data_IF_334962909518
#
_entry.id   IF_334962909518
#
_cell.length_a   1.000
_cell.length_b   1.000
_cell.length_c   1.000
_cell.angle_alpha   90.00
_cell.angle_beta   90.00
_cell.angle_gamma   90.00
#
_symmetry.space_group_name_H-M   'P 1'
#
loop_
_entity.id
_entity.type
_entity.pdbx_description
1 polymer ?
#
# COMPACT_ATOMS: atom_id res chain seq x y z
N UNK A 1 -13.53 35.51 37.89
CA UNK A 1 -13.71 35.08 36.83
C UNK A 1 -13.15 33.77 36.40
N UNK A 2 -13.03 32.70 36.11
CA UNK A 2 -11.89 31.42 35.91
C UNK A 2 -11.60 31.56 34.75
N UNK A 3 -10.71 31.31 34.71
CA UNK A 3 -9.71 31.31 33.44
C UNK A 3 -10.10 30.31 32.60
N UNK A 4 -11.10 30.16 31.98
CA UNK A 4 -10.96 28.74 30.65
C UNK A 4 -9.77 28.49 30.12
N UNK A 5 -9.53 27.31 29.96
CA UNK A 5 -8.09 26.53 29.82
C UNK A 5 -7.96 27.04 28.41
N UNK A 6 -6.42 26.76 27.72
CA UNK A 6 -5.58 27.34 26.93
C UNK A 6 -6.67 26.76 25.39
N UNK A 7 -7.27 25.66 26.00
CA UNK A 7 -7.81 24.78 25.01
C UNK A 7 -9.13 25.35 23.95
N UNK A 8 -10.12 25.96 25.92
CA UNK A 8 -11.39 26.68 25.23
C UNK A 8 -11.13 27.93 24.30
N UNK A 9 -9.93 28.11 24.75
CA UNK A 9 -10.10 29.99 24.16
C UNK A 9 -9.64 29.50 22.82
N UNK A 10 -8.80 28.45 22.56
CA UNK A 10 -8.36 27.98 21.10
C UNK A 10 -9.47 27.75 20.48
N UNK A 11 -10.66 26.83 21.00
CA UNK A 11 -11.99 26.19 20.32
C UNK A 11 -12.46 27.83 19.77
N UNK A 12 -12.92 28.69 21.04
CA UNK A 12 -13.59 29.96 20.41
C UNK A 12 -13.12 31.01 19.58
N UNK A 13 -11.82 30.86 19.39
CA UNK A 13 -10.97 31.60 18.53
C UNK A 13 -11.24 30.55 16.81
N UNK A 14 -10.67 29.23 17.14
CA UNK A 14 -11.03 28.71 15.84
C UNK A 14 -12.75 29.14 15.18
N UNK A 15 -13.62 28.58 15.79
CA UNK A 15 -15.35 29.07 15.85
C UNK A 15 -15.42 30.41 15.26
N UNK A 16 -15.08 30.91 15.81
CA UNK A 16 -15.10 32.73 15.13
C UNK A 16 -14.19 32.86 14.03
N UNK A 17 -13.41 32.48 13.32
CA UNK A 17 -12.11 32.20 12.53
C UNK A 17 -12.93 31.24 11.37
N UNK A 18 -13.75 30.39 11.75
CA UNK A 18 -14.65 29.70 10.88
C UNK A 18 -15.81 30.23 10.31
N UNK A 19 -16.18 31.13 11.58
CA UNK A 19 -18.12 31.89 11.53
C UNK A 19 -17.68 33.31 10.11
N UNK A 20 -16.63 33.65 10.41
CA UNK A 20 -16.09 35.07 9.97
C UNK A 20 -15.24 34.44 8.67
N UNK A 21 -15.72 34.51 7.48
CA UNK A 21 -14.77 34.05 5.94
C UNK A 21 -13.51 34.95 6.40
N UNK A 22 -12.69 34.96 6.79
CA UNK A 22 -11.33 35.61 7.28
C UNK A 22 -10.45 35.30 5.79
N UNK A 23 -10.37 36.38 4.92
CA UNK A 23 -9.56 35.48 2.87
C UNK A 23 -8.19 35.78 3.83
N UNK A 24 -7.36 34.54 3.49
CA UNK A 24 -6.16 34.73 3.76
C UNK A 24 -5.95 33.91 2.39
N UNK A 25 -4.38 34.59 2.38
CA UNK A 25 -3.31 33.89 1.46
C UNK A 25 -1.84 33.04 1.96
N UNK A 26 -1.62 32.32 1.25
CA UNK A 26 -0.56 31.21 1.77
C UNK A 26 0.83 31.70 1.12
N UNK A 27 1.83 32.10 1.90
CA UNK A 27 2.90 32.78 1.46
C UNK A 27 3.99 31.55 0.87
N UNK A 28 4.15 30.89 1.89
CA UNK A 28 5.03 30.21 1.88
C UNK A 28 4.43 28.21 2.25
N UNK A 29 5.19 27.38 2.02
CA UNK A 29 5.01 26.16 2.80
C UNK A 29 6.24 25.44 2.68
N UNK A 30 6.99 25.30 3.81
CA UNK A 30 8.20 25.07 4.28
C UNK A 30 7.98 23.64 5.12
N UNK A 31 8.97 22.05 4.41
CA UNK A 31 8.92 21.40 5.25
C UNK A 31 9.98 20.77 5.91
N UNK A 32 10.06 20.51 7.28
CA UNK A 32 11.14 20.65 8.10
C UNK A 32 11.34 18.64 8.34
N UNK A 33 12.34 18.16 9.04
CA UNK A 33 12.47 16.93 9.60
C UNK A 33 12.93 16.04 8.86
N UNK A 34 12.75 16.65 7.20
CA UNK A 34 13.25 15.44 6.47
C UNK A 34 14.59 15.20 6.52
N UNK A 35 15.55 14.09 6.51
CA UNK A 35 16.57 13.84 6.40
C UNK A 35 16.97 12.92 5.79
N UNK A 36 16.07 11.40 5.91
CA UNK A 36 16.74 10.25 5.01
C UNK A 36 15.41 10.42 3.79
N UNK A 37 13.68 10.77 4.00
CA UNK A 37 13.33 11.15 3.22
C UNK A 37 13.62 11.97 1.75
N UNK A 38 13.58 11.87 0.77
CA UNK A 38 13.52 13.00 0.03
C UNK A 38 12.62 13.84 0.12
N UNK A 39 12.99 15.51 0.18
CA UNK A 39 11.87 16.40 -0.02
C UNK A 39 10.83 16.84 -0.88
N UNK A 40 11.19 16.30 -2.15
CA UNK A 40 10.29 15.74 -3.50
C UNK A 40 9.51 14.63 -3.08
N UNK A 41 9.39 13.90 -2.32
CA UNK A 41 8.48 12.75 -1.94
C UNK A 41 7.78 13.12 -0.73
N UNK A 42 8.29 14.14 0.25
CA UNK A 42 6.91 14.73 0.81
C UNK A 42 6.62 16.49 0.42
N UNK A 43 7.17 17.05 -0.36
CA UNK A 43 6.21 17.81 -1.03
C UNK A 43 5.09 17.91 -2.26
N UNK A 44 5.13 16.31 -2.54
CA UNK A 44 4.38 15.80 -3.55
C UNK A 44 3.27 14.94 -2.84
N UNK A 45 3.26 14.73 -1.24
CA UNK A 45 2.36 14.33 -0.52
C UNK A 45 1.28 15.63 -0.15
N UNK A 46 2.11 16.61 0.33
CA UNK A 46 1.78 17.69 0.76
C UNK A 46 0.60 18.08 -0.29
N UNK A 47 1.00 18.57 -1.59
CA UNK A 47 0.20 18.54 -2.93
C UNK A 47 0.03 20.48 -2.91
N UNK A 48 -0.34 20.78 -3.76
CA UNK A 48 -0.71 22.25 -4.39
C UNK A 48 -1.86 22.74 -3.25
N UNK A 49 -2.82 22.11 -3.07
CA UNK A 49 -4.27 22.42 -2.03
C UNK A 49 -4.11 23.35 -0.95
N UNK A 50 -3.06 23.43 -0.62
CA UNK A 50 -2.47 23.62 1.13
C UNK A 50 -1.94 25.42 0.23
N UNK A 51 -0.76 25.58 -0.84
CA UNK A 51 -0.75 26.73 -1.54
C UNK A 51 -2.32 27.47 -2.00
N UNK A 52 -3.14 26.90 -2.39
CA UNK A 52 -4.23 27.12 -3.04
C UNK A 52 -5.20 27.83 -2.33
N UNK A 53 -5.13 27.52 -0.83
CA UNK A 53 -6.21 27.69 -0.24
C UNK A 53 -6.61 29.52 0.20
N UNK A 54 -8.06 29.87 -0.11
CA UNK A 54 -8.30 31.37 -0.04
C UNK A 54 -9.17 31.67 1.71
N UNK A 55 -9.29 30.57 2.26
CA UNK A 55 -9.86 30.55 3.42
C UNK A 55 -9.48 29.86 4.86
N UNK A 56 -9.55 30.06 5.84
CA UNK A 56 -8.97 29.44 6.96
C UNK A 56 -9.48 27.88 7.11
N UNK A 57 -11.33 28.16 7.16
CA UNK A 57 -11.78 26.79 6.69
C UNK A 57 -11.02 25.70 5.94
N UNK A 58 -10.80 26.49 4.31
CA UNK A 58 -10.56 25.23 3.44
C UNK A 58 -8.66 25.30 4.23
N UNK A 59 -8.00 26.01 4.38
CA UNK A 59 -6.89 25.61 4.84
C UNK A 59 -6.61 24.91 5.86
N UNK A 60 -7.69 24.71 6.93
CA UNK A 60 -7.66 23.49 7.83
C UNK A 60 -8.16 22.26 7.39
N UNK A 61 -9.08 22.33 6.26
CA UNK A 61 -9.14 20.46 5.55
C UNK A 61 -8.27 21.13 4.83
N UNK A 62 -7.29 21.38 3.80
CA UNK A 62 -5.87 21.06 3.13
C UNK A 62 -5.21 20.71 3.95
N UNK A 63 -4.84 21.18 4.93
CA UNK A 63 -3.77 20.92 6.35
C UNK A 63 -4.26 19.59 6.26
N UNK A 64 -5.28 19.13 6.90
CA UNK A 64 -5.80 17.42 7.13
C UNK A 64 -5.44 16.93 6.85
N UNK A 65 -6.42 16.93 5.06
CA UNK A 65 -5.70 16.02 4.12
C UNK A 65 -4.24 15.75 3.81
N UNK A 66 -3.64 16.68 3.89
CA UNK A 66 -2.03 16.62 3.73
C UNK A 66 -1.42 16.31 4.95
N UNK A 67 -1.95 16.26 5.93
CA UNK A 67 -1.35 15.12 7.45
C UNK A 67 -1.56 13.90 7.28
N UNK A 68 -3.21 13.29 6.39
CA UNK A 68 -2.98 11.92 5.86
C UNK A 68 -2.43 11.57 5.01
N UNK A 69 -2.37 12.55 4.13
CA UNK A 69 -1.64 11.71 3.23
C UNK A 69 -0.11 11.74 3.26
N UNK A 70 0.81 12.35 4.43
CA UNK A 70 1.99 12.16 5.12
C UNK A 70 1.94 10.91 5.50
N UNK A 71 0.96 10.56 6.66
CA UNK A 71 0.31 9.40 7.34
C UNK A 71 0.46 8.63 6.47
N UNK A 72 0.05 8.33 5.27
CA UNK A 72 -0.99 7.36 4.68
C UNK A 72 0.90 6.67 3.88
N UNK A 73 1.80 7.32 3.95
CA UNK A 73 3.44 7.43 3.61
C UNK A 73 3.64 5.81 4.48
N UNK A 74 3.50 6.00 5.22
CA UNK A 74 4.31 5.30 6.85
C UNK A 74 5.81 5.80 6.87
N UNK A 75 5.99 6.79 6.51
CA UNK A 75 7.63 7.22 6.37
C UNK A 75 7.96 8.05 7.90
N UNK A 76 6.91 8.35 8.20
CA UNK A 76 7.13 9.78 9.43
C UNK A 76 6.27 8.93 10.40
N UNK A 77 7.02 9.09 11.65
CA UNK A 77 5.95 8.65 13.22
C UNK A 77 5.25 9.68 13.52
N UNK A 78 5.37 10.69 13.61
CA UNK A 78 5.14 12.45 13.82
C UNK A 78 4.68 13.45 12.42
N UNK A 79 3.54 13.87 12.31
CA UNK A 79 3.46 14.54 11.45
C UNK A 79 2.08 16.07 12.13
N UNK A 80 3.31 17.50 12.05
CA UNK A 80 2.18 18.53 12.83
C UNK A 80 2.45 19.69 12.19
N UNK A 81 1.58 20.11 11.54
CA UNK A 81 1.30 21.28 10.83
C UNK A 81 0.65 22.44 11.47
N UNK A 82 1.59 23.69 11.53
CA UNK A 82 1.71 25.01 12.20
C UNK A 82 1.66 26.03 11.26
N UNK A 83 0.53 27.28 11.75
CA UNK A 83 -0.01 28.03 10.83
C UNK A 83 0.81 29.14 11.56
N UNK A 84 2.23 30.36 10.70
CA UNK A 84 2.39 30.96 11.56
C UNK A 84 1.81 32.01 10.71
N UNK A 85 2.69 33.36 11.03
CA UNK A 85 1.95 34.69 10.64
C UNK A 85 3.34 35.17 9.86
N UNK A 86 2.98 36.06 8.79
CA UNK A 86 3.97 36.21 7.77
C UNK A 86 5.18 36.99 8.66
N UNK A 87 6.60 36.97 8.32
CA UNK A 87 6.95 37.62 9.28
C UNK A 87 6.98 39.03 8.52
N UNK A 88 7.13 40.11 9.17
CA UNK A 88 7.22 41.69 9.54
C UNK A 88 8.24 42.24 8.22
N UNK A 89 7.59 42.03 6.95
CA UNK A 89 8.49 42.68 5.97
C UNK A 89 8.10 42.50 4.44
N UNK A 90 7.65 41.05 4.87
CA UNK A 90 6.34 40.60 3.40
C UNK A 90 5.40 42.18 3.29
N UNK A 91 5.24 42.74 2.13
CA UNK A 91 4.26 43.63 1.78
C UNK A 91 2.67 42.90 1.81
N UNK A 92 2.32 43.30 3.35
CA UNK A 92 0.68 42.98 3.22
C UNK A 92 0.05 43.16 2.18
N UNK A 93 -0.27 42.74 1.43
CA UNK A 93 -1.11 42.71 0.01
C UNK A 93 -2.98 43.46 0.83
N UNK A 94 -3.15 44.71 0.30
CA UNK A 94 -4.36 45.02 1.23
C UNK A 94 -5.09 44.31 1.91
N UNK A 95 -5.97 43.55 1.31
CA UNK A 95 -6.98 42.34 1.12
C UNK A 95 -6.88 41.41 1.82
N UNK A 96 -5.56 41.03 2.92
CA UNK A 96 -5.66 39.39 3.34
C UNK A 96 -4.49 39.13 4.10
N UNK A 97 -4.61 38.08 5.50
CA UNK A 97 -3.31 37.81 5.90
C UNK A 97 -2.64 37.01 5.33
N UNK A 98 -1.37 37.26 4.94
CA UNK A 98 -0.36 36.22 4.83
C UNK A 98 0.27 35.35 5.96
N UNK A 99 0.31 34.09 5.32
CA UNK A 99 0.19 32.74 6.44
C UNK A 99 1.12 32.28 6.04
N UNK A 100 1.88 31.64 6.56
CA UNK A 100 3.06 30.72 6.20
C UNK A 100 2.98 29.32 6.65
N UNK A 101 3.28 28.43 5.89
CA UNK A 101 2.76 27.21 6.43
C UNK A 101 3.85 26.21 6.77
N UNK A 102 3.99 25.68 8.07
CA UNK A 102 5.41 25.01 8.36
C UNK A 102 5.02 23.50 9.06
N UNK A 103 5.16 22.63 8.13
CA UNK A 103 5.07 21.25 7.81
C UNK A 103 6.01 20.24 8.84
N UNK A 104 6.54 20.47 9.93
CA UNK A 104 7.15 19.48 10.95
C UNK A 104 6.67 17.92 11.21
N UNK A 105 8.00 17.25 9.94
CA UNK A 105 7.61 15.80 9.87
C UNK A 105 8.58 15.30 11.00
N UNK A 106 8.64 14.29 12.22
CA UNK A 106 9.31 13.22 12.62
C UNK A 106 9.89 12.08 11.46
N UNK A 107 10.64 11.59 10.85
CA UNK A 107 11.01 10.53 10.35
C UNK A 107 11.07 9.19 11.23
N UNK A 108 10.24 8.27 10.58
CA UNK A 108 10.36 7.06 11.44
C UNK A 108 11.78 6.11 11.69
N UNK A 109 12.11 5.90 12.18
CA UNK A 109 13.87 5.41 12.38
C UNK A 109 13.73 4.32 12.01
N UNK A 110 14.28 3.70 10.66
CA UNK A 110 14.44 2.19 10.75
C UNK A 110 13.78 1.29 11.11
N UNK A 111 12.03 1.46 10.70
CA UNK A 111 11.16 0.22 11.53
C UNK A 111 11.02 -0.77 10.29
N UNK A 112 11.57 -1.85 11.21
CA UNK A 112 12.00 -3.33 10.80
C UNK A 112 10.55 -3.94 11.42
N UNK A 113 9.86 -3.97 10.76
CA UNK A 113 8.70 -4.93 11.90
C UNK A 113 8.29 -6.19 11.20
N UNK A 114 9.16 -7.36 11.79
CA UNK A 114 8.67 -8.82 11.53
C UNK A 114 7.89 -9.60 12.30
N UNK A 115 7.42 -10.69 11.75
CA UNK A 115 6.33 -11.39 12.09
C UNK A 115 6.91 -12.95 11.57
N UNK A 116 6.62 -13.52 13.27
CA UNK A 116 6.76 -14.78 12.89
C UNK A 116 4.89 -15.51 13.68
N UNK A 117 4.71 -16.25 12.98
CA UNK A 117 3.78 -17.65 13.15
C UNK A 117 4.28 -19.00 12.42
N UNK A 118 3.22 -19.34 13.99
CA UNK A 118 3.14 -21.09 13.45
C UNK A 118 1.85 -21.48 13.30
N UNK A 119 1.51 -21.79 12.45
CA UNK A 119 0.13 -22.63 11.76
C UNK A 119 -0.03 -24.21 11.78
N UNK A 120 -0.77 -24.78 12.92
CA UNK A 120 -0.77 -26.10 12.87
C UNK A 120 -2.57 -26.54 12.16
N UNK A 121 -2.81 -27.53 11.18
CA UNK A 121 -3.90 -27.20 10.44
C UNK A 121 -3.88 -28.97 11.16
N UNK A 122 -4.99 -28.97 11.79
CA UNK A 122 -4.84 -30.48 12.93
C UNK A 122 -5.88 -31.29 11.78
N UNK A 123 -6.77 -31.11 10.53
CA UNK A 123 -7.61 -31.98 9.78
C UNK A 123 -6.27 -32.21 8.44
N UNK A 124 -5.96 -31.31 8.44
CA UNK A 124 -4.18 -32.08 7.41
C UNK A 124 -2.96 -32.16 7.73
N UNK A 125 -2.73 -32.13 9.01
CA UNK A 125 -1.88 -32.79 10.22
C UNK A 125 -0.63 -32.12 9.37
N UNK A 126 -0.88 -31.29 9.08
CA UNK A 126 0.11 -29.82 8.36
C UNK A 126 0.51 -28.53 9.14
N UNK A 127 1.97 -28.88 9.62
CA UNK A 127 2.60 -27.36 10.19
C UNK A 127 3.86 -26.56 9.19
N UNK A 128 2.86 -25.25 9.34
CA UNK A 128 3.72 -24.76 8.57
C UNK A 128 4.21 -23.50 9.33
N UNK A 129 5.58 -22.94 9.56
CA UNK A 129 6.06 -21.49 9.87
C UNK A 129 6.17 -20.50 8.90
N UNK A 130 5.78 -19.59 9.46
CA UNK A 130 5.50 -18.62 8.85
C UNK A 130 6.34 -17.18 9.02
N UNK A 131 7.51 -16.77 8.57
CA UNK A 131 8.01 -15.45 8.79
C UNK A 131 7.82 -14.15 8.32
N UNK A 132 7.66 -13.08 8.14
CA UNK A 132 7.47 -11.64 7.46
C UNK A 132 8.32 -10.47 7.92
N UNK A 133 8.67 -9.66 7.35
CA UNK A 133 10.01 -8.97 7.71
C UNK A 133 9.46 -7.85 6.89
N UNK A 134 9.18 -6.55 7.43
CA UNK A 134 9.16 -5.66 6.31
C UNK A 134 9.44 -4.01 6.61
N UNK A 135 10.61 -3.65 5.78
CA UNK A 135 11.42 -3.02 6.11
C UNK A 135 10.31 -1.39 5.01
N UNK A 136 10.72 -0.13 6.00
CA UNK A 136 9.77 1.12 5.42
C UNK A 136 11.11 2.27 4.83
N UNK A 137 11.03 3.11 3.89
CA UNK A 137 12.13 4.22 3.57
C UNK A 137 13.18 3.55 3.35
N UNK A 138 13.86 2.65 2.88
CA UNK A 138 14.91 2.33 2.59
C UNK A 138 16.35 2.97 2.47
N UNK A 139 15.18 3.90 0.72
CA UNK A 139 16.01 4.59 -0.01
C UNK A 139 15.53 5.93 -0.08
N UNK A 140 14.97 6.28 0.93
CA UNK A 140 13.89 7.63 0.83
C UNK A 140 12.63 8.17 0.18
N UNK A 141 12.02 7.12 -0.44
CA UNK A 141 10.93 7.15 -1.67
C UNK A 141 9.64 6.94 -1.02
N UNK A 142 10.41 6.68 0.57
CA UNK A 142 8.62 6.22 1.10
C UNK A 142 8.34 4.76 0.71
N UNK A 143 9.30 4.11 -0.12
CA UNK A 143 8.93 2.35 -0.58
C UNK A 143 9.02 1.36 0.87
N UNK A 144 7.99 0.99 -0.03
CA UNK A 144 7.80 -0.43 1.76
C UNK A 144 8.69 -1.71 1.02
N UNK A 145 9.61 -2.42 1.56
CA UNK A 145 9.88 -3.76 1.36
C UNK A 145 9.47 -4.56 2.21
N UNK A 146 8.80 -5.80 1.82
CA UNK A 146 8.24 -6.74 2.34
C UNK A 146 8.73 -8.31 2.16
N UNK A 147 9.56 -8.75 2.98
CA UNK A 147 9.82 -10.30 2.68
C UNK A 147 9.26 -11.24 3.43
N UNK A 148 8.50 -12.10 2.66
CA UNK A 148 7.46 -13.22 3.63
C UNK A 148 8.11 -14.50 2.73
N UNK A 149 8.15 -15.58 4.05
CA UNK A 149 8.35 -16.77 4.11
C UNK A 149 7.89 -17.84 4.78
N UNK A 150 7.25 -19.09 4.33
CA UNK A 150 6.50 -20.18 4.55
C UNK A 150 7.25 -21.39 4.39
N UNK A 151 7.70 -22.47 5.54
CA UNK A 151 8.35 -23.60 5.26
C UNK A 151 6.82 -24.44 6.23
N UNK A 152 6.38 -25.53 5.39
CA UNK A 152 5.42 -26.22 5.50
C UNK A 152 6.34 -27.35 6.01
N UNK A 153 6.15 -28.30 7.44
CA UNK A 153 6.52 -29.66 7.19
C UNK A 153 6.38 -30.85 6.47
N UNK A 154 5.14 -30.41 5.78
CA UNK A 154 4.83 -31.09 4.33
C UNK A 154 5.95 -30.50 2.81
N UNK A 155 7.17 -30.56 3.87
CA UNK A 155 8.30 -29.78 2.26
C UNK A 155 7.60 -29.05 1.70
N UNK A 156 6.93 -28.24 1.91
CA UNK A 156 6.49 -26.53 1.47
C UNK A 156 7.03 -25.53 1.61
N UNK A 157 7.65 -25.10 0.48
CA UNK A 157 8.39 -23.74 0.66
C UNK A 157 8.22 -22.80 -0.01
N UNK A 158 7.63 -21.65 0.55
CA UNK A 158 7.10 -20.25 -0.30
C UNK A 158 8.13 -18.69 -0.08
N UNK A 159 8.60 -18.81 -0.64
CA UNK A 159 9.26 -17.59 -0.58
C UNK A 159 8.86 -16.17 -1.33
N UNK A 160 8.67 -14.96 -0.89
CA UNK A 160 7.79 -14.33 -1.82
C UNK A 160 9.11 -12.27 -0.81
N UNK A 161 9.56 -11.85 -1.97
CA UNK A 161 10.08 -10.10 -1.76
C UNK A 161 9.16 -9.27 -2.96
N UNK A 162 8.82 -8.44 -1.70
CA UNK A 162 8.16 -7.13 -2.84
C UNK A 162 8.48 -5.61 -2.54
N UNK A 163 8.15 -4.76 -3.47
CA UNK A 163 8.19 -3.84 -2.82
C UNK A 163 7.27 -2.75 -3.67
N UNK A 164 7.00 -1.75 -2.36
CA UNK A 164 5.49 -1.12 -2.79
C UNK A 164 6.04 0.49 -2.70
N UNK A 165 6.21 1.33 -3.86
CA UNK A 165 6.77 2.35 -4.04
C UNK A 165 4.82 3.46 -4.39
N UNK A 166 4.82 4.22 -3.26
CA UNK A 166 3.67 4.89 -3.29
C UNK A 166 3.51 5.96 -4.70
N UNK A 167 4.70 6.40 -4.82
CA UNK A 167 4.44 7.60 -5.71
C UNK A 167 5.86 7.17 -6.54
N UNK A 168 6.00 7.15 -7.69
CA UNK A 168 7.07 7.47 -8.14
C UNK A 168 7.13 8.76 -9.57
N UNK A 169 7.38 9.67 -9.13
CA UNK A 169 7.58 10.97 -10.16
C UNK A 169 6.17 12.06 -9.94
N UNK A 170 5.96 11.83 -11.23
CA UNK A 170 4.48 12.63 -11.49
C UNK A 170 3.07 11.80 -11.36
N UNK A 171 3.42 10.29 -11.80
CA UNK A 171 2.90 9.43 -11.61
C UNK A 171 1.96 9.44 -10.28
N UNK A 172 0.70 9.07 -9.96
CA UNK A 172 0.24 9.57 -8.56
C UNK A 172 -0.29 8.09 -8.38
N UNK A 173 -0.02 6.97 -8.74
CA UNK A 173 -0.52 5.69 -8.61
C UNK A 173 0.78 4.58 -7.84
N UNK A 174 0.54 3.90 -6.83
CA UNK A 174 1.21 3.10 -6.29
C UNK A 174 1.85 2.12 -7.21
N UNK A 175 2.88 1.81 -7.75
CA UNK A 175 3.41 0.79 -8.01
C UNK A 175 4.03 -0.41 -7.36
N UNK A 176 3.86 -1.74 -7.50
CA UNK A 176 4.15 -2.76 -6.61
C UNK A 176 4.80 -3.65 -7.68
N UNK A 177 5.91 -4.20 -6.95
CA UNK A 177 7.02 -5.74 -7.68
C UNK A 177 6.83 -6.52 -6.60
N UNK A 178 6.62 -7.59 -6.88
CA UNK A 178 7.06 -8.72 -6.33
C UNK A 178 7.59 -9.76 -6.92
N UNK A 179 8.40 -10.66 -6.30
CA UNK A 179 9.03 -11.95 -6.47
C UNK A 179 8.33 -12.94 -5.74
N UNK A 180 8.26 -14.09 -6.35
CA UNK A 180 8.14 -15.25 -5.71
C UNK A 180 8.64 -16.52 -5.78
N UNK A 181 9.01 -17.32 -5.25
CA UNK A 181 9.32 -18.71 -4.96
C UNK A 181 8.67 -19.74 -4.49
N UNK A 182 7.98 -20.44 -5.23
CA UNK A 182 7.24 -21.98 -4.70
C UNK A 182 7.93 -23.29 -4.61
N UNK A 183 8.46 -24.15 -4.09
CA UNK A 183 8.93 -25.10 -3.92
C UNK A 183 7.23 -25.64 -3.03
N UNK A 184 6.76 -26.87 -3.95
CA UNK A 184 5.59 -27.90 -3.53
C UNK A 184 5.90 -29.10 -3.73
N UNK A 185 5.74 -30.40 -2.50
CA UNK A 185 6.19 -32.00 -3.26
C UNK A 185 4.61 -32.02 -3.20
N UNK A 186 4.24 -32.94 -4.05
CA UNK A 186 2.57 -33.33 -4.24
C UNK A 186 2.29 -34.41 -3.41
N UNK A 187 2.37 -34.48 -2.11
CA UNK A 187 2.28 -35.85 -1.60
C UNK A 187 1.47 -36.67 -1.96
N UNK A 188 0.43 -36.82 -3.09
CA UNK A 188 -0.49 -37.66 -3.69
C UNK A 188 0.44 -38.32 -5.06
N UNK A 189 1.46 -37.73 -6.11
CA UNK A 189 1.78 -38.06 -6.86
C UNK A 189 3.47 -37.79 -6.57
N UNK A 190 4.35 -38.79 -6.86
CA UNK A 190 5.97 -38.50 -6.65
C UNK A 190 6.92 -36.78 -7.64
N UNK A 191 5.96 -36.10 -7.75
CA UNK A 191 6.19 -34.97 -8.57
C UNK A 191 6.63 -33.81 -7.48
N UNK A 192 7.52 -33.10 -7.65
CA UNK A 192 8.22 -31.86 -7.00
C UNK A 192 7.95 -30.93 -8.02
N UNK A 193 6.88 -29.56 -7.53
CA UNK A 193 6.46 -28.47 -8.54
C UNK A 193 7.38 -26.91 -7.95
N UNK A 194 8.10 -26.91 -8.50
CA UNK A 194 8.97 -25.36 -8.62
C UNK A 194 7.82 -24.49 -9.46
N UNK A 195 7.69 -23.07 -8.74
CA UNK A 195 7.15 -22.03 -9.28
C UNK A 195 8.04 -21.03 -8.75
N UNK A 196 8.35 -20.26 -9.96
CA UNK A 196 9.00 -18.69 -9.83
C UNK A 196 7.80 -17.91 -10.38
N UNK A 197 7.67 -17.09 -9.30
CA UNK A 197 6.67 -15.85 -9.80
C UNK A 197 7.15 -14.31 -9.95
N UNK A 198 7.19 -13.19 -10.84
CA UNK A 198 6.99 -12.15 -10.82
C UNK A 198 5.38 -11.67 -11.30
N UNK A 199 5.48 -10.45 -10.35
CA UNK A 199 4.04 -9.88 -10.17
C UNK A 199 4.33 -8.18 -10.17
N UNK A 200 3.81 -7.32 -11.25
CA UNK A 200 4.02 -6.03 -11.67
C UNK A 200 2.61 -5.42 -11.51
N UNK A 201 2.17 -4.78 -10.07
CA UNK A 201 1.30 -4.19 -10.87
C UNK A 201 1.28 -2.82 -11.08
N UNK A 202 0.07 -2.64 -11.77
CA UNK A 202 0.19 -1.74 -12.96
C UNK A 202 -0.82 -0.62 -12.48
N UNK A 203 -1.83 -0.96 -12.17
CA UNK A 203 -2.58 0.39 -11.80
C UNK A 203 -3.24 -0.39 -10.26
N UNK A 204 -2.87 0.37 -8.81
CA UNK A 204 -3.64 0.28 -7.44
C UNK A 204 -4.62 1.81 -7.36
N UNK A 205 -5.89 1.68 -7.46
CA UNK A 205 -6.80 3.01 -6.73
C UNK A 205 -7.23 2.38 -6.07
N UNK A 206 -8.32 3.37 -5.21
CA UNK A 206 -8.96 2.73 -3.71
C UNK A 206 -10.04 1.45 -3.86
N UNK A 207 -10.31 1.36 -5.55
CA UNK A 207 -11.10 0.27 -5.08
C UNK A 207 -10.97 -0.71 -6.39
N UNK A 208 -9.76 -0.56 -7.54
CA UNK A 208 -9.66 -1.34 -8.06
C UNK A 208 -8.00 -1.61 -8.26
N UNK A 209 -7.65 -2.97 -8.60
CA UNK A 209 -6.04 -2.95 -8.85
C UNK A 209 -5.58 -4.03 -10.35
N UNK A 210 -4.84 -3.26 -10.90
CA UNK A 210 -4.56 -4.14 -12.15
C UNK A 210 -3.09 -4.53 -11.68
N UNK A 211 -3.05 -5.98 -12.43
CA UNK A 211 -1.34 -6.60 -11.90
C UNK A 211 -1.07 -7.14 -13.12
N UNK A 212 -0.13 -7.21 -13.95
CA UNK A 212 0.87 -8.28 -14.55
C UNK A 212 1.53 -9.41 -13.91
N UNK A 213 0.59 -10.83 -13.81
CA UNK A 213 1.79 -12.02 -13.29
C UNK A 213 2.31 -12.74 -14.58
N UNK A 214 3.71 -12.83 -14.15
CA UNK A 214 4.71 -13.74 -15.26
C UNK A 214 5.27 -15.23 -14.06
N UNK A 215 4.70 -16.02 -14.35
CA UNK A 215 5.25 -17.40 -13.39
C UNK A 215 5.80 -18.03 -14.43
N UNK A 216 7.11 -18.86 -14.13
CA UNK A 216 7.53 -20.06 -14.87
C UNK A 216 7.71 -21.08 -13.34
N UNK A 217 6.84 -22.15 -13.93
CA UNK A 217 6.62 -23.27 -13.74
C UNK A 217 7.59 -24.27 -13.99
N UNK A 218 8.28 -25.46 -13.16
CA UNK A 218 8.80 -26.61 -13.36
C UNK A 218 7.97 -27.83 -12.61
N UNK A 219 8.14 -28.62 -13.52
CA UNK A 219 7.56 -29.86 -12.72
C UNK A 219 8.98 -31.28 -13.17
N UNK A 220 9.21 -31.63 -12.11
CA UNK A 220 10.22 -32.50 -11.64
C UNK A 220 9.70 -33.98 -11.32
N UNK A 221 9.71 -35.07 -11.90
CA UNK A 221 9.72 -36.32 -11.64
C UNK A 221 10.91 -36.93 -11.24
N UNK A 222 11.48 -36.98 -9.99
CA UNK A 222 12.88 -37.83 -9.30
C UNK A 222 12.39 -39.01 -9.15
N UNK A 223 11.47 -39.51 -9.14
CA UNK A 223 11.38 -41.21 -9.07
C UNK A 223 11.00 -41.83 -10.63
N UNK A 224 10.57 -40.99 -11.17
CA UNK A 224 10.12 -41.60 -12.75
C UNK A 224 9.82 -42.41 -12.93
N UNK A 225 8.35 -42.43 -11.91
CA UNK A 225 7.31 -43.46 -11.85
C UNK A 225 6.24 -42.77 -12.52
N UNK A 226 6.33 -41.74 -13.03
CA UNK A 226 5.14 -40.78 -13.83
C UNK A 226 4.86 -41.58 -15.22
N UNK A 227 3.35 -41.39 -15.17
CA UNK A 227 3.32 -42.10 -16.94
C UNK A 227 3.41 -41.51 -17.59
N UNK A 228 4.12 -41.93 -19.04
CA UNK A 228 4.34 -41.31 -20.07
C UNK A 228 3.58 -40.19 -20.67
N UNK A 229 1.95 -39.76 -20.30
CA UNK A 229 2.16 -38.20 -20.73
C UNK A 229 1.83 -37.45 -19.65
N UNK A 230 2.69 -37.83 -18.46
CA UNK A 230 2.57 -36.56 -17.11
C UNK A 230 4.60 -36.18 -17.69
N UNK A 231 5.27 -36.99 -18.24
CA UNK A 231 6.32 -37.30 -18.71
C UNK A 231 6.55 -35.81 -19.60
N UNK A 232 5.51 -35.96 -20.94
CA UNK A 232 5.55 -34.96 -21.77
C UNK A 232 5.69 -33.39 -21.17
N UNK A 233 4.67 -33.14 -20.02
CA UNK A 233 4.04 -32.09 -19.09
C UNK A 233 5.54 -31.98 -18.10
N UNK A 234 6.61 -32.41 -17.75
CA UNK A 234 7.77 -32.24 -16.82
C UNK A 234 8.38 -31.34 -17.29
N UNK A 235 8.34 -30.60 -18.70
CA UNK A 235 8.86 -29.52 -19.27
C UNK A 235 8.64 -27.85 -18.53
N UNK A 236 9.09 -27.13 -18.81
CA UNK A 236 8.99 -25.66 -18.29
C UNK A 236 7.80 -25.55 -19.20
N UNK A 237 6.93 -24.49 -18.22
CA UNK A 237 6.14 -23.99 -18.33
C UNK A 237 6.11 -22.45 -17.79
N UNK A 238 6.24 -20.89 -19.03
CA UNK A 238 5.89 -19.94 -18.73
C UNK A 238 4.59 -19.70 -18.92
N UNK A 239 4.13 -18.95 -17.47
CA UNK A 239 2.71 -18.39 -17.42
C UNK A 239 2.55 -17.71 -17.29
N UNK A 240 1.92 -16.10 -18.02
CA UNK A 240 1.80 -14.78 -18.47
C UNK A 240 0.29 -14.63 -18.36
N UNK A 241 0.18 -13.85 -17.34
CA UNK A 241 -1.50 -13.50 -16.95
C UNK A 241 -1.56 -11.75 -16.31
N UNK A 242 -2.99 -11.31 -17.10
CA UNK A 242 -2.98 -10.30 -16.16
C UNK A 242 -4.18 -10.46 -15.75
N UNK A 243 -3.96 -9.68 -14.33
CA UNK A 243 -4.93 -9.63 -13.49
C UNK A 243 -5.79 -8.37 -12.67
N UNK A 244 -6.99 -8.30 -13.18
CA UNK A 244 -7.83 -6.75 -12.73
C UNK A 244 -9.11 -7.86 -11.24
N UNK A 245 -8.85 -6.30 -10.49
CA UNK A 245 -9.42 -7.02 -9.40
C UNK A 245 -10.07 -5.92 -8.77
N UNK A 246 -11.50 -5.80 -8.90
CA UNK A 246 -12.19 -5.31 -7.76
C UNK A 246 -12.76 -5.06 -6.83
N UNK A 247 -12.64 -4.32 -5.80
CA UNK A 247 -13.06 -4.31 -4.20
C UNK A 247 -13.80 -3.49 -4.02
N UNK A 248 -14.61 -3.47 -3.56
CA UNK A 248 -15.40 -2.95 -2.27
C UNK A 248 -15.96 -3.21 -1.00
N UNK A 249 -15.84 -2.67 0.40
CA UNK A 249 -16.03 -3.28 1.27
C UNK A 249 -16.39 -2.37 2.43
N UNK A 250 -17.74 -2.44 2.65
CA UNK A 250 -18.49 -1.40 3.38
C UNK A 250 -19.01 -2.06 4.77
N UNK A 251 -18.36 -3.21 4.97
CA UNK A 251 -18.62 -3.78 6.37
C UNK A 251 -18.20 -3.15 7.39
N UNK A 252 -19.19 -2.96 8.48
CA UNK A 252 -18.70 -2.45 10.06
C UNK A 252 -17.49 -2.65 10.43
N UNK A 253 -16.93 -4.12 10.40
CA UNK A 253 -15.86 -5.12 10.90
C UNK A 253 -15.55 -6.40 9.84
N UNK A 254 -14.05 -6.01 9.43
CA UNK A 254 -13.48 -6.89 8.30
C UNK A 254 -13.66 -8.15 9.16
N UNK A 255 -13.57 -8.55 11.01
CA UNK A 255 -13.06 -9.80 11.18
C UNK A 255 -14.46 -10.68 11.48
N UNK A 256 -15.52 -9.49 12.22
CA UNK A 256 -16.86 -10.21 12.45
C UNK A 256 -18.22 -9.24 12.52
N UNK A 257 -18.25 -8.99 10.96
CA UNK A 257 -19.29 -7.86 10.09
C UNK A 257 -21.00 -8.42 10.44
N UNK A 258 -21.12 -7.32 11.50
CA UNK A 258 -22.54 -7.27 11.66
C UNK A 258 -23.57 -6.72 10.83
N UNK A 259 -23.37 -5.70 9.96
CA UNK A 259 -23.85 -4.85 8.95
C UNK A 259 -23.08 -4.60 7.57
N UNK A 260 -23.78 -4.40 6.28
CA UNK A 260 -23.23 -3.93 5.30
C UNK A 260 -22.99 -5.36 4.55
N UNK A 261 -22.04 -4.66 3.24
CA UNK A 261 -21.41 -5.52 2.71
C UNK A 261 -20.30 -5.17 1.94
N UNK A 262 -19.94 -6.61 1.54
CA UNK A 262 -18.51 -6.41 0.73
C UNK A 262 -18.82 -7.04 -0.59
N UNK A 263 -18.29 -6.86 -1.87
CA UNK A 263 -18.07 -7.54 -3.05
C UNK A 263 -16.39 -7.16 -3.67
N UNK A 264 -15.84 -8.20 -3.84
CA UNK A 264 -14.63 -9.00 -4.38
C UNK A 264 -15.04 -9.30 -6.36
N UNK A 265 -14.29 -8.46 -7.18
CA UNK A 265 -14.49 -8.98 -8.86
C UNK A 265 -12.93 -9.75 -8.79
N UNK A 266 -12.68 -10.95 -9.56
CA UNK A 266 -11.44 -10.53 -10.12
C UNK A 266 -11.70 -11.52 -11.52
N UNK A 267 -11.27 -10.91 -12.00
CA UNK A 267 -11.10 -11.45 -13.68
C UNK A 267 -9.56 -11.56 -13.96
N UNK A 268 -8.86 -12.87 -14.84
CA UNK A 268 -7.71 -13.00 -14.84
C UNK A 268 -7.74 -13.75 -16.29
N UNK A 269 -6.86 -13.14 -17.24
CA UNK A 269 -6.47 -13.63 -18.54
C UNK A 269 -5.10 -14.08 -18.99
N UNK A 270 -4.81 -15.42 -18.68
CA UNK A 270 -3.81 -16.04 -18.86
C UNK A 270 -3.52 -16.02 -20.57
N UNK A 271 -2.10 -16.34 -20.96
CA UNK A 271 -1.92 -16.52 -22.11
C UNK A 271 -1.43 -15.32 -23.35
N UNK A 272 -0.63 -14.29 -22.76
CA UNK A 272 -0.49 -13.15 -23.43
C UNK A 272 0.35 -13.11 -23.92
N UNK A 273 1.97 -13.70 -23.39
CA UNK A 273 3.27 -14.04 -23.96
C UNK A 273 2.87 -15.08 -25.13
N UNK A 274 3.70 -14.25 -26.25
CA UNK A 274 4.28 -14.79 -27.73
C UNK A 274 4.53 -16.59 -27.82
N UNK A 275 4.95 -16.89 -26.13
CA UNK A 275 5.18 -18.73 -26.27
C UNK A 275 4.08 -19.59 -26.63
N UNK A 276 4.25 -20.36 -28.19
CA UNK A 276 3.88 -21.38 -28.20
C UNK A 276 3.13 -22.63 -27.16
N UNK A 277 3.97 -22.53 -26.18
CA UNK A 277 3.33 -23.60 -24.88
C UNK A 277 2.40 -22.53 -24.09
N UNK A 278 2.34 -21.39 -23.90
CA UNK A 278 1.69 -20.61 -22.99
C UNK A 278 0.22 -21.12 -23.35
N UNK A 279 -0.56 -21.58 -21.74
CA UNK A 279 -2.12 -21.78 -21.50
C UNK A 279 -2.81 -20.61 -21.58
N UNK A 280 -3.17 -20.45 -22.60
CA UNK A 280 -5.12 -19.27 -22.53
C UNK A 280 -5.96 -19.80 -21.71
N UNK A 281 -5.99 -18.95 -20.91
CA UNK A 281 -7.17 -19.28 -19.93
C UNK A 281 -7.95 -17.72 -19.55
N UNK A 282 -8.92 -17.77 -19.39
CA UNK A 282 -9.87 -16.75 -18.76
C UNK A 282 -10.41 -17.49 -17.38
N UNK A 283 -10.22 -16.64 -16.13
CA UNK A 283 -10.84 -17.17 -14.92
C UNK A 283 -11.41 -15.78 -14.31
N UNK A 284 -12.39 -16.23 -14.09
CA UNK A 284 -13.38 -14.61 -13.07
C UNK A 284 -13.72 -15.47 -11.62
N UNK A 285 -13.60 -14.69 -10.97
CA UNK A 285 -14.05 -14.92 -9.39
C UNK A 285 -14.62 -13.85 -8.92
N UNK A 286 -16.07 -14.32 -8.42
CA UNK A 286 -16.74 -13.25 -7.76
C UNK A 286 -17.07 -13.86 -6.31
N UNK A 287 -17.00 -13.17 -5.62
CA UNK A 287 -17.05 -13.00 -4.23
C UNK A 287 -17.92 -12.66 -3.27
N UNK A 288 -18.96 -12.13 -3.02
CA UNK A 288 -19.94 -11.21 -1.97
C UNK A 288 -20.16 -12.00 -0.61
N UNK A 289 -20.46 -11.15 0.04
CA UNK A 289 -20.68 -11.09 1.44
C UNK A 289 -21.55 -10.16 1.85
N UNK A 290 -22.47 -10.69 2.82
CA UNK A 290 -24.16 -9.68 2.97
C UNK A 290 -24.19 -10.01 4.29
N UNK A 291 -23.84 -9.10 5.09
CA UNK A 291 -24.40 -8.36 6.57
C UNK A 291 -25.49 -8.13 7.08
N UNK A 292 -26.73 -8.91 6.99
CA UNK A 292 -27.70 -8.12 7.68
C UNK A 292 -27.86 -7.60 8.81
#
# INVERSE_FOLDING_TARGET
>A
LPAGSAEDRLEAVLRRLTADEVRIRVHDVTIRGCARTRRAAAEAAVGQDLARAATVPELLRAAAAAGERLRRLGAFESVSITLDTAPPGVPADARGGAVVVLVDVTEARGRAAGGLGVFANTETRSCSVEGSLRFKNLFGYCETWDASGLLGLDQTMELSVGALIPRIGSIPTPLMAQVSFLSEDWLKSSLREHLMGVSVGLLSTMNHNLAYNLSWRTIIDPARLSSSSIRDQLEHSLLSSIKYTYKIDQRDSSIRPTRGYAFLSSSQVGGLAPDSKNTRFVRQVCRKSLCL
#
